data_IF_670106784950
#
_entry.id   IF_670106784950
#
_cell.length_a   1.000
_cell.length_b   1.000
_cell.length_c   1.000
_cell.angle_alpha   90.00
_cell.angle_beta   90.00
_cell.angle_gamma   90.00
#
_symmetry.space_group_name_H-M   'P 1'
#
loop_
_entity.id
_entity.type
_entity.pdbx_description
1 polymer ?
#
# COMPACT_ATOMS: atom_id res chain seq x y z
N UNK A 1 50.32 4.05 -24.69
CA UNK A 1 50.89 5.19 -23.86
C UNK A 1 50.35 5.85 -23.08
N UNK A 2 50.69 5.61 -21.72
CA UNK A 2 50.13 6.67 -20.34
C UNK A 2 48.81 6.86 -19.93
N UNK A 3 48.35 6.81 -18.54
CA UNK A 3 48.80 7.16 -17.25
C UNK A 3 48.49 8.49 -17.43
N UNK A 4 47.68 8.85 -16.45
CA UNK A 4 47.43 9.16 -15.22
C UNK A 4 46.09 9.96 -14.75
N UNK A 5 45.38 9.57 -13.73
CA UNK A 5 45.51 9.62 -12.36
C UNK A 5 44.19 9.71 -11.92
N UNK A 6 43.99 8.62 -10.63
CA UNK A 6 42.79 8.90 -10.31
C UNK A 6 42.17 10.14 -8.92
N UNK A 7 41.63 10.61 -9.10
CA UNK A 7 40.75 11.30 -7.67
C UNK A 7 39.96 10.38 -7.42
N UNK A 8 39.90 10.22 -5.79
CA UNK A 8 39.61 9.23 -4.61
C UNK A 8 38.32 10.29 -3.77
N UNK A 9 37.69 9.49 -3.70
CA UNK A 9 36.81 9.28 -1.82
C UNK A 9 35.94 10.72 -2.24
N UNK A 10 34.50 9.44 -2.34
CA UNK A 10 33.30 10.07 -0.80
C UNK A 10 32.28 8.54 -0.72
N UNK A 11 32.74 8.46 0.15
CA UNK A 11 32.35 7.00 1.21
C UNK A 11 30.90 7.21 1.68
N UNK A 12 29.81 6.71 0.95
CA UNK A 12 28.75 6.20 1.46
C UNK A 12 27.99 5.03 1.17
N UNK A 13 27.54 4.11 1.21
CA UNK A 13 26.92 3.40 2.40
C UNK A 13 25.27 2.77 1.70
N UNK A 14 25.45 1.68 1.33
CA UNK A 14 24.80 0.51 0.86
C UNK A 14 23.31 0.92 1.02
N UNK A 15 22.44 0.81 -0.32
CA UNK A 15 21.19 0.88 -0.68
C UNK A 15 20.94 -0.27 -1.86
N UNK A 16 20.32 -1.78 -1.13
CA UNK A 16 19.92 -2.83 -2.00
C UNK A 16 18.45 -2.18 -2.47
N UNK A 17 18.88 -0.91 -3.63
CA UNK A 17 17.68 -1.11 -4.73
C UNK A 17 17.09 -2.41 -5.17
N UNK A 18 16.71 -3.17 -5.31
CA UNK A 18 16.35 -4.41 -5.42
C UNK A 18 14.82 -4.61 -4.41
N UNK A 19 14.18 -3.51 -4.67
CA UNK A 19 12.56 -3.73 -4.30
C UNK A 19 12.30 -3.79 -6.31
N UNK A 20 12.92 -5.48 -6.50
CA UNK A 20 12.49 -5.83 -7.54
C UNK A 20 10.97 -6.43 -7.81
N UNK A 21 9.94 -5.76 -8.50
CA UNK A 21 8.77 -6.53 -9.00
C UNK A 21 8.39 -7.53 -8.07
N UNK A 22 7.74 -7.28 -6.77
CA UNK A 22 7.13 -8.47 -6.12
C UNK A 22 5.67 -7.95 -6.06
N UNK A 23 4.69 -9.01 -6.33
CA UNK A 23 3.75 -9.01 -6.32
C UNK A 23 2.88 -8.26 -4.80
N UNK A 24 1.82 -7.41 -4.65
CA UNK A 24 1.32 -7.00 -3.26
C UNK A 24 1.61 -8.31 -2.28
N UNK A 25 2.41 -8.02 -1.35
CA UNK A 25 3.25 -8.65 -0.32
C UNK A 25 1.93 -8.69 1.14
N UNK A 26 1.54 -9.39 1.73
CA UNK A 26 0.81 -9.01 3.27
C UNK A 26 1.35 -8.29 3.90
N UNK A 27 2.59 -7.35 4.36
CA UNK A 27 2.95 -6.13 4.53
C UNK A 27 2.44 -5.30 3.94
N UNK A 28 2.68 -4.82 2.56
CA UNK A 28 1.97 -3.74 1.67
C UNK A 28 0.30 -4.01 1.86
N UNK A 29 -0.01 -5.16 2.31
CA UNK A 29 -1.71 -4.90 2.49
C UNK A 29 -2.18 -4.66 3.61
N UNK A 30 -0.90 -5.00 4.89
CA UNK A 30 -1.60 -4.36 5.96
C UNK A 30 -1.12 -3.05 5.69
N UNK A 31 -0.26 -2.35 5.35
CA UNK A 31 0.49 -0.81 5.44
C UNK A 31 -0.88 0.03 4.96
N UNK A 32 -1.63 -0.76 3.66
CA UNK A 32 -2.92 0.05 3.16
C UNK A 32 -3.85 -0.01 3.71
N UNK A 33 -4.15 -0.55 4.74
CA UNK A 33 -5.31 -1.13 6.02
C UNK A 33 -5.08 -0.49 7.46
N UNK A 34 -3.84 0.09 7.17
CA UNK A 34 -3.19 0.64 8.46
C UNK A 34 -2.66 -0.43 9.79
N UNK A 35 -2.51 -1.21 9.40
CA UNK A 35 -2.86 -2.66 10.53
C UNK A 35 -1.53 -3.25 10.36
N UNK A 36 -0.99 -4.20 11.64
CA UNK A 36 0.05 -5.20 11.78
C UNK A 36 -0.50 -6.55 10.96
N UNK A 37 0.66 -7.07 10.42
CA UNK A 37 0.92 -8.62 10.36
C UNK A 37 0.26 -9.22 11.49
N UNK A 38 0.64 -8.67 12.99
CA UNK A 38 0.40 -9.40 14.03
C UNK A 38 -0.93 -9.45 14.68
N UNK A 39 -1.66 -8.03 14.01
CA UNK A 39 -3.34 -7.80 14.41
C UNK A 39 -4.12 -8.96 14.58
N UNK A 40 -4.93 -9.08 15.41
CA UNK A 40 -5.99 -10.39 15.06
C UNK A 40 -7.13 -9.40 13.57
N UNK A 41 -7.90 -10.65 13.99
CA UNK A 41 -8.82 -10.28 12.68
C UNK A 41 -9.95 -9.45 12.71
N UNK A 42 -10.35 -9.02 14.05
CA UNK A 42 -11.24 -8.28 15.02
C UNK A 42 -10.66 -6.60 14.23
N UNK A 43 -9.37 -6.46 14.48
CA UNK A 43 -8.95 -5.68 14.33
C UNK A 43 -8.42 -4.85 12.83
N UNK A 44 -7.80 -6.16 12.15
CA UNK A 44 -8.47 -5.77 10.77
C UNK A 44 -9.75 -5.72 10.00
N UNK A 45 -10.81 -6.28 10.47
CA UNK A 45 -11.78 -6.12 10.11
C UNK A 45 -12.37 -4.52 10.08
N UNK A 46 -12.28 -4.55 11.32
CA UNK A 46 -12.37 -3.01 12.05
C UNK A 46 -11.94 -1.51 11.33
N UNK A 47 -10.55 -2.27 10.83
CA UNK A 47 -9.60 -0.78 10.09
C UNK A 47 -10.46 -1.15 8.23
N UNK A 48 -10.41 -2.25 7.76
CA UNK A 48 -11.03 -2.18 6.69
C UNK A 48 -12.71 -1.69 6.85
N UNK A 49 -13.76 -1.72 7.58
CA UNK A 49 -14.75 -0.93 7.53
C UNK A 49 -14.89 0.43 7.79
N UNK A 50 -14.17 1.22 7.93
CA UNK A 50 -13.26 2.18 8.72
C UNK A 50 -12.72 2.84 7.23
N UNK A 51 -11.98 2.76 6.73
CA UNK A 51 -11.47 3.14 5.32
C UNK A 51 -11.97 2.85 4.43
N UNK A 52 -13.21 2.01 4.20
CA UNK A 52 -14.41 1.79 3.21
C UNK A 52 -15.35 2.64 3.19
N UNK A 53 -15.25 3.16 5.02
CA UNK A 53 -16.73 4.33 5.00
C UNK A 53 -15.99 6.08 4.80
N UNK A 54 -14.35 5.88 4.50
CA UNK A 54 -14.25 6.90 4.37
C UNK A 54 -13.79 7.00 2.86
N UNK A 55 -13.63 6.66 2.09
CA UNK A 55 -13.22 6.17 0.94
C UNK A 55 -14.46 5.62 -0.32
N UNK A 56 -15.76 5.74 0.27
CA UNK A 56 -16.73 5.17 -0.30
C UNK A 56 -17.30 5.59 -1.66
N UNK A 57 -16.94 5.37 -2.65
CA UNK A 57 -17.29 6.01 -3.71
C UNK A 57 -19.18 6.72 -3.79
N UNK A 58 -20.41 6.03 -3.20
CA UNK A 58 -21.13 6.45 -2.79
C UNK A 58 -21.48 7.89 -2.04
N UNK A 59 -20.68 8.11 -1.00
CA UNK A 59 -20.60 9.23 -0.15
C UNK A 59 -20.03 10.31 -0.63
N UNK A 60 -19.43 10.21 -1.52
CA UNK A 60 -18.30 11.09 -2.78
C UNK A 60 -19.21 11.17 -4.21
N UNK A 61 -19.99 10.45 -4.49
CA UNK A 61 -21.68 10.89 -5.47
C UNK A 61 -22.37 11.59 -4.85
N UNK A 62 -22.54 11.24 -3.40
CA UNK A 62 -23.81 12.40 -2.69
C UNK A 62 -23.12 13.62 -2.84
N UNK A 63 -21.87 13.53 -2.52
CA UNK A 63 -21.30 14.85 -2.45
C UNK A 63 -20.90 16.08 -3.77
N UNK A 64 -21.25 15.34 -5.21
CA UNK A 64 -21.56 16.11 -6.42
C UNK A 64 -19.95 16.60 -6.78
N UNK A 65 -18.72 15.88 -6.38
CA UNK A 65 -17.22 15.75 -6.51
C UNK A 65 -17.13 15.50 -8.22
N UNK A 66 -15.97 16.10 -8.55
CA UNK A 66 -15.84 15.85 -10.17
C UNK A 66 -15.58 14.31 -10.64
N UNK A 67 -15.27 14.32 -11.50
CA UNK A 67 -15.33 12.86 -11.62
C UNK A 67 -14.04 12.32 -11.43
N UNK A 68 -13.20 13.01 -11.74
CA UNK A 68 -11.50 12.83 -11.33
C UNK A 68 -11.13 12.16 -9.77
N UNK A 69 -12.25 12.99 -8.97
CA UNK A 69 -12.11 12.88 -7.23
C UNK A 69 -12.80 11.54 -7.21
N UNK A 70 -13.82 11.15 -8.15
CA UNK A 70 -14.70 10.13 -7.89
C UNK A 70 -13.70 8.64 -8.53
N UNK A 71 -12.80 8.62 -9.07
CA UNK A 71 -12.05 8.05 -9.45
C UNK A 71 -11.13 7.70 -9.01
N UNK A 72 -10.11 8.46 -8.71
CA UNK A 72 -9.09 8.60 -7.49
C UNK A 72 -9.73 7.96 -5.91
N UNK A 73 -10.81 8.33 -5.94
CA UNK A 73 -11.51 7.44 -4.59
C UNK A 73 -12.16 5.94 -4.89
N UNK A 74 -12.42 5.83 -6.14
CA UNK A 74 -12.90 4.31 -6.58
C UNK A 74 -11.22 3.63 -6.29
N UNK A 75 -10.56 3.96 -6.88
CA UNK A 75 -8.83 3.32 -7.11
C UNK A 75 -8.73 2.78 -5.78
N UNK A 76 -9.01 4.08 -5.05
CA UNK A 76 -8.44 3.83 -3.43
C UNK A 76 -9.31 2.90 -2.80
N UNK A 77 -11.16 2.66 -2.93
CA UNK A 77 -12.06 1.59 -2.50
C UNK A 77 -11.18 0.28 -3.15
N UNK A 78 -10.42 0.36 -4.43
CA UNK A 78 -10.49 -0.87 -4.84
C UNK A 78 -9.04 -1.67 -3.96
N UNK A 79 -7.97 -0.52 -4.12
CA UNK A 79 -6.82 -0.94 -2.83
C UNK A 79 -7.01 -1.58 -1.67
N UNK A 80 -7.99 -0.58 -0.95
CA UNK A 80 -8.29 -1.21 0.28
C UNK A 80 -9.01 -2.81 0.73
N UNK A 81 -9.64 -2.91 -0.54
CA UNK A 81 -10.53 -4.56 -0.67
C UNK A 81 -9.47 -5.58 -0.98
N UNK A 82 -8.62 -4.95 -2.28
CA UNK A 82 -7.76 -6.17 -2.40
C UNK A 82 -6.57 -6.42 -1.26
N UNK A 83 -6.55 -5.21 -0.57
CA UNK A 83 -5.45 -6.01 0.43
C UNK A 83 -6.05 -6.61 1.50
N UNK A 84 -7.15 -6.14 1.89
CA UNK A 84 -8.28 -7.11 2.77
C UNK A 84 -8.14 -8.16 2.33
N UNK A 85 -8.80 -8.84 1.34
CA UNK A 85 -9.20 -9.77 0.93
C UNK A 85 -7.27 -10.89 0.74
N UNK A 86 -6.50 -10.06 0.35
CA UNK A 86 -4.68 -10.51 0.16
C UNK A 86 -4.65 -10.59 1.90
N UNK A 87 -4.70 -10.31 2.71
CA UNK A 87 -4.63 -10.44 4.45
C UNK A 87 -5.58 -11.67 4.89
N UNK A 88 -7.03 -11.69 4.22
CA UNK A 88 -7.94 -12.49 4.82
C UNK A 88 -7.15 -14.50 3.81
N UNK A 89 -7.03 -14.25 2.72
CA UNK A 89 -6.31 -15.30 2.20
C UNK A 89 -4.93 -15.73 2.85
N UNK A 90 -3.85 -14.58 3.27
CA UNK A 90 -2.77 -15.10 4.16
C UNK A 90 -3.07 -15.70 5.24
N UNK A 91 -4.12 -14.69 5.85
CA UNK A 91 -4.25 -15.34 7.82
C UNK A 91 -5.81 -16.32 7.34
N UNK A 92 -6.41 -16.93 6.55
CA UNK A 92 -7.16 -18.28 6.67
C UNK A 92 -8.35 -17.65 7.60
N UNK A 93 -9.14 -16.23 7.91
CA UNK A 93 -10.13 -16.08 8.82
C UNK A 93 -11.07 -15.78 7.31
N UNK A 94 -12.92 -15.96 8.21
CA UNK A 94 -13.48 -15.78 6.69
C UNK A 94 -14.51 -13.97 7.17
#
# INVERSE_FOLDING_TARGET
MHSLAAVISSKTGGGNWQQAQRGPTLEDACNVLGVKPTDDATTIKRAYRKLMSEHHPDKLVAKGLPPEMMEMAKQKAQEIQQAYELIKQQKGFK
#
